data_IF_449114455424
#
_entry.id   IF_449114455424
#
_cell.length_a   1.000
_cell.length_b   1.000
_cell.length_c   1.000
_cell.angle_alpha   90.00
_cell.angle_beta   90.00
_cell.angle_gamma   90.00
#
_symmetry.space_group_name_H-M   'P 1'
#
loop_
_entity.id
_entity.type
_entity.pdbx_description
1 polymer ?
#
# COMPACT_ATOMS: atom_id res chain seq x y z
N UNK A 1 -1.03 -2.05 -18.51
CA UNK A 1 -0.20 -1.79 -17.26
C UNK A 1 -1.40 -2.20 -16.61
N UNK A 2 -1.32 -3.47 -15.62
CA UNK A 2 -2.34 -3.30 -14.36
C UNK A 2 -1.85 -2.17 -13.25
N UNK A 3 -1.79 -1.46 -12.69
CA UNK A 3 -0.87 -0.53 -11.74
C UNK A 3 -1.98 0.38 -11.42
N UNK A 4 -2.56 0.59 -10.02
CA UNK A 4 -3.03 1.13 -8.91
C UNK A 4 -2.26 2.28 -8.12
N UNK A 5 -2.83 3.66 -8.65
CA UNK A 5 -2.35 4.35 -7.62
C UNK A 5 -3.16 4.68 -6.49
N UNK A 6 -3.32 4.89 -5.34
CA UNK A 6 -3.50 5.61 -4.15
C UNK A 6 -2.85 6.92 -3.23
N UNK A 7 -3.60 7.53 -3.10
CA UNK A 7 -3.06 8.89 -1.98
C UNK A 7 -4.07 9.18 -1.20
N UNK A 8 -3.57 9.39 0.35
CA UNK A 8 -4.69 9.95 1.16
C UNK A 8 -5.11 12.06 0.73
N UNK A 9 -4.24 12.51 -0.27
CA UNK A 9 -4.47 13.40 -0.75
C UNK A 9 -5.20 13.19 -2.22
N UNK A 10 -6.28 12.92 -2.71
CA UNK A 10 -6.85 12.95 -3.98
C UNK A 10 -6.45 13.55 -5.39
N UNK A 11 -5.89 14.66 -5.20
CA UNK A 11 -5.22 15.65 -6.35
C UNK A 11 -3.81 14.55 -6.54
N UNK A 12 -2.98 14.16 -5.97
CA UNK A 12 -1.73 13.39 -5.89
C UNK A 12 -2.07 12.40 -6.37
N UNK A 13 -3.17 11.52 -5.74
CA UNK A 13 -3.46 10.14 -6.57
C UNK A 13 -3.42 10.89 -8.34
N UNK A 14 -4.41 11.30 -8.72
CA UNK A 14 -4.81 11.46 -10.49
C UNK A 14 -3.13 12.17 -10.41
N UNK A 15 -2.59 13.59 -10.56
CA UNK A 15 -0.86 13.61 -10.72
C UNK A 15 -0.13 12.40 -11.05
N UNK A 16 -0.21 11.27 -10.08
CA UNK A 16 0.43 9.82 -10.13
C UNK A 16 -0.23 9.36 -11.27
N UNK A 17 -1.25 9.45 -11.41
CA UNK A 17 -2.27 8.57 -12.58
C UNK A 17 -1.73 8.89 -13.86
N UNK A 18 -2.23 10.59 -14.47
CA UNK A 18 -1.74 11.13 -15.34
C UNK A 18 0.20 11.30 -15.67
N UNK A 19 0.61 11.14 -14.74
CA UNK A 19 2.23 11.43 -15.10
C UNK A 19 2.76 9.98 -15.68
N UNK A 20 2.45 9.15 -14.81
CA UNK A 20 2.31 7.47 -15.12
C UNK A 20 1.24 6.35 -15.83
N UNK A 21 0.47 7.08 -16.66
CA UNK A 21 -0.69 6.49 -17.36
C UNK A 21 -0.70 5.69 -16.50
N UNK A 22 -1.77 5.28 -15.54
CA UNK A 22 -1.60 4.03 -14.74
C UNK A 22 -3.20 4.75 -13.61
N UNK A 23 -4.25 3.63 -13.63
CA UNK A 23 -5.39 4.08 -12.80
C UNK A 23 -4.91 5.14 -11.37
N UNK A 24 -5.82 5.57 -11.08
CA UNK A 24 -5.88 6.03 -9.69
C UNK A 24 -7.43 5.83 -9.30
N UNK A 25 -7.01 5.32 -7.59
CA UNK A 25 -8.61 5.46 -6.88
C UNK A 25 -8.68 6.38 -5.51
N UNK A 26 -9.61 6.68 -5.18
CA UNK A 26 -10.24 7.96 -4.03
C UNK A 26 -9.76 6.88 -3.16
N UNK A 27 -10.08 5.50 -3.09
CA UNK A 27 -10.07 4.52 -1.56
C UNK A 27 -9.40 3.84 -2.14
N UNK A 28 -8.95 3.39 -1.00
CA UNK A 28 -7.61 2.20 -1.12
C UNK A 28 -8.20 0.78 -0.87
N UNK A 29 -9.33 1.01 -1.06
CA UNK A 29 -10.39 -0.62 -1.09
C UNK A 29 -10.59 -0.67 -2.40
N UNK A 30 -10.58 0.29 -3.21
CA UNK A 30 -11.01 -0.14 -4.61
C UNK A 30 -9.66 -0.36 -5.02
N UNK A 31 -8.31 -0.47 -4.59
CA UNK A 31 -7.25 -1.23 -4.88
C UNK A 31 -7.10 -2.55 -4.92
N UNK A 32 -7.38 -2.78 -3.64
CA UNK A 32 -7.72 -4.07 -3.11
C UNK A 32 -8.90 -4.96 -3.97
N UNK A 33 -9.58 -4.31 -4.56
CA UNK A 33 -10.86 -4.98 -5.27
C UNK A 33 -9.83 -5.44 -6.54
N UNK A 34 -9.20 -4.74 -7.28
CA UNK A 34 -8.41 -5.20 -8.10
C UNK A 34 -7.57 -6.23 -8.17
N UNK A 35 -7.43 -6.70 -6.70
CA UNK A 35 -6.27 -8.05 -6.52
C UNK A 35 -5.00 -7.59 -6.80
N UNK A 36 -3.87 -7.02 -6.92
CA UNK A 36 -2.76 -6.88 -6.76
C UNK A 36 -2.10 -7.80 -6.26
N UNK A 37 -1.40 -8.09 -7.13
CA UNK A 37 0.04 -9.38 -6.75
C UNK A 37 0.97 -8.52 -5.44
N UNK A 38 1.17 -7.38 -5.70
CA UNK A 38 2.59 -6.49 -4.93
C UNK A 38 1.56 -5.14 -5.09
N UNK A 39 2.33 -4.64 -3.01
CA UNK A 39 2.13 -3.37 -2.68
C UNK A 39 3.50 -2.98 -2.35
N UNK A 40 3.75 -1.75 -3.27
CA UNK A 40 4.26 -0.35 -2.69
C UNK A 40 3.88 0.47 -1.94
N UNK A 41 4.30 0.42 -0.19
CA UNK A 41 3.91 1.56 0.53
C UNK A 41 4.86 2.78 0.72
N UNK A 42 4.70 3.63 0.23
CA UNK A 42 5.52 4.87 0.48
C UNK A 42 5.32 6.16 1.14
N UNK A 43 3.95 5.54 1.79
CA UNK A 43 3.27 6.77 2.81
C UNK A 43 3.94 6.83 4.19
N UNK A 44 3.50 8.16 4.70
CA UNK A 44 4.38 8.31 6.14
C UNK A 44 4.54 7.46 7.09
N UNK A 45 5.58 7.06 7.52
CA UNK A 45 5.84 5.82 8.37
C UNK A 45 5.25 5.72 9.41
N UNK A 46 4.59 6.34 10.15
CA UNK A 46 2.85 5.89 11.20
C UNK A 46 2.04 4.82 10.47
N UNK A 47 2.02 5.27 8.76
CA UNK A 47 0.70 4.38 8.47
C UNK A 47 1.59 2.97 7.72
N UNK A 48 2.62 2.94 7.47
CA UNK A 48 3.64 1.51 7.04
C UNK A 48 2.70 0.56 7.59
N UNK A 49 2.82 0.53 8.45
CA UNK A 49 2.43 -0.99 9.58
C UNK A 49 0.87 -1.38 9.28
N UNK A 50 0.26 -0.32 9.37
CA UNK A 50 -1.43 -0.90 9.58
C UNK A 50 -1.98 -1.29 7.20
N UNK A 51 -0.79 -0.57 6.91
CA UNK A 51 -1.41 -0.59 4.92
C UNK A 51 -0.69 -2.29 4.44
N UNK A 52 0.31 -1.98 5.13
CA UNK A 52 1.16 -3.41 4.80
C UNK A 52 0.57 -4.85 5.57
N UNK A 53 -0.13 -4.84 6.70
CA UNK A 53 -1.03 -5.44 7.14
C UNK A 53 -2.16 -6.01 6.54
N UNK A 54 -2.56 -4.93 5.74
CA UNK A 54 -3.97 -4.53 4.87
C UNK A 54 -3.68 -5.66 3.53
N UNK A 55 -2.16 -4.67 2.89
CA UNK A 55 -1.87 -5.26 1.78
C UNK A 55 -1.73 -7.06 1.96
N UNK A 56 -0.81 -7.56 3.12
CA UNK A 56 -0.30 -8.85 3.59
C UNK A 56 -1.78 -9.63 3.34
N UNK A 57 -2.72 -9.19 4.33
CA UNK A 57 -4.41 -10.32 4.22
C UNK A 57 -4.95 -10.18 2.88
N UNK A 58 -4.26 -9.32 1.84
CA UNK A 58 -5.09 -9.73 0.74
C UNK A 58 -3.92 -10.23 -0.61
N UNK A 59 -3.00 -11.07 0.29
CA UNK A 59 -1.79 -11.96 -0.38
C UNK A 59 -0.58 -11.17 -1.32
N UNK A 60 -0.67 -9.79 -1.31
CA UNK A 60 0.19 -9.06 -2.15
C UNK A 60 1.79 -9.03 -1.55
N UNK A 61 2.73 -8.92 -2.23
CA UNK A 61 4.02 -8.90 -1.89
C UNK A 61 4.19 -7.86 -1.80
N UNK A 62 5.33 -7.36 -0.37
CA UNK A 62 5.07 -5.43 0.35
C UNK A 62 6.85 -5.50 -0.64
N UNK A 63 6.68 -4.32 -0.33
CA UNK A 63 7.53 -3.33 -0.34
C UNK A 63 7.34 -1.57 0.64
N UNK A 64 7.58 -2.08 1.61
CA UNK A 64 7.61 -0.77 2.63
C UNK A 64 9.23 0.11 2.44
N UNK A 65 8.75 1.28 2.41
CA UNK A 65 10.05 2.22 2.51
C UNK A 65 10.45 2.28 3.81
N UNK A 66 12.09 2.98 3.95
CA UNK A 66 12.51 2.91 5.16
C UNK A 66 12.09 4.08 5.63
N UNK A 67 11.98 4.64 7.19
CA UNK A 67 11.85 3.50 8.48
C UNK A 67 10.55 2.36 8.00
N UNK A 68 10.82 1.29 8.49
CA UNK A 68 9.36 0.30 8.34
C UNK A 68 8.35 0.79 9.03
N UNK A 69 8.70 1.47 10.32
CA UNK A 69 7.66 2.39 11.01
C UNK A 69 7.84 3.76 12.32
N UNK A 70 7.22 4.25 12.56
CA UNK A 70 7.72 5.35 13.44
C UNK A 70 7.68 4.37 15.32
N UNK A 71 6.94 3.19 15.49
CA UNK A 71 7.23 2.31 16.31
C UNK A 71 6.82 1.02 15.81
N UNK A 72 7.23 0.20 16.95
CA UNK A 72 7.11 -1.18 16.41
C UNK A 72 5.51 -2.15 16.61
N UNK A 73 4.57 -1.09 16.68
CA UNK A 73 3.60 -1.88 16.97
C UNK A 73 2.58 -2.67 15.89
N UNK A 74 2.53 -3.82 16.05
CA UNK A 74 1.94 -4.27 15.06
C UNK A 74 3.02 -5.12 14.03
N UNK A 75 4.29 -4.67 14.54
CA UNK A 75 5.49 -5.44 13.52
C UNK A 75 5.54 -6.99 13.28
N UNK A 76 4.91 -7.38 15.06
CA UNK A 76 5.00 -9.11 15.15
C UNK A 76 3.64 -9.70 13.76
N UNK A 77 2.75 -9.14 14.15
CA UNK A 77 1.44 -9.39 13.35
C UNK A 77 1.84 -9.30 11.88
N UNK A 78 2.24 -8.12 11.45
CA UNK A 78 2.89 -8.02 9.94
C UNK A 78 3.81 -9.59 9.80
N UNK A 79 4.48 -9.55 10.54
CA UNK A 79 5.52 -10.89 10.13
C UNK A 79 4.60 -11.97 10.43
N UNK A 80 3.88 -12.61 10.86
CA UNK A 80 3.20 -13.89 10.88
C UNK A 80 2.39 -13.72 9.75
N UNK A 81 1.71 -13.05 9.27
CA UNK A 81 1.18 -12.32 7.56
C UNK A 81 2.10 -12.94 6.41
N UNK A 82 3.16 -12.33 6.58
CA UNK A 82 4.14 -12.67 5.74
C UNK A 82 5.14 -13.94 5.71
N UNK A 83 5.02 -14.53 6.16
CA UNK A 83 5.76 -16.24 6.91
C UNK A 83 4.87 -17.10 6.11
N UNK A 84 3.63 -16.92 5.88
CA UNK A 84 2.65 -17.95 6.15
C UNK A 84 2.66 -18.05 3.97
#
# INVERSE_FOLDING_TARGET
RNVVAFDADPERAEEAGEHFGIDSVEDIRQAWEKSPCSAFITTPTSSHIPLAIHAAEHGCHLFIEKPLSDTLAGADRLLSLVES
#
